data_IF_103234789522
#
_entry.id   IF_103234789522
#
_cell.length_a   1.000
_cell.length_b   1.000
_cell.length_c   1.000
_cell.angle_alpha   90.00
_cell.angle_beta   90.00
_cell.angle_gamma   90.00
#
_symmetry.space_group_name_H-M   'P 1'
#
loop_
_entity.id
_entity.type
_entity.pdbx_description
1 polymer ?
#
# COMPACT_ATOMS: atom_id res chain seq x y z
N UNK A 1 -3.38 53.15 -14.48
CA UNK A 1 -2.29 52.22 -14.12
C UNK A 1 -2.77 50.19 -14.44
N UNK A 2 -2.66 49.73 -15.46
CA UNK A 2 -3.02 48.11 -15.87
C UNK A 2 -1.93 47.23 -15.24
N UNK A 3 -2.07 46.48 -13.93
CA UNK A 3 -1.54 45.86 -13.53
C UNK A 3 -1.18 44.43 -14.46
N UNK A 4 -0.59 44.60 -15.33
CA UNK A 4 -0.16 42.93 -15.79
C UNK A 4 0.50 41.74 -14.36
N UNK A 5 -0.58 41.51 -14.31
CA UNK A 5 -0.47 40.04 -13.38
C UNK A 5 -0.06 39.04 -14.07
N UNK A 6 1.81 38.84 -14.37
CA UNK A 6 2.27 37.97 -14.85
C UNK A 6 2.14 36.63 -13.93
N UNK A 7 1.34 35.89 -13.67
CA UNK A 7 1.49 34.25 -13.48
C UNK A 7 2.47 33.65 -14.17
N UNK A 8 4.09 33.70 -13.44
CA UNK A 8 5.41 33.01 -14.31
C UNK A 8 4.52 31.05 -13.61
N UNK A 9 4.01 30.72 -14.71
CA UNK A 9 3.80 29.57 -14.56
C UNK A 9 5.54 28.45 -14.07
N UNK A 10 5.24 28.09 -12.89
CA UNK A 10 6.49 27.84 -12.03
C UNK A 10 6.71 26.25 -12.49
N UNK A 11 6.71 26.03 -13.98
CA UNK A 11 6.94 24.15 -14.60
C UNK A 11 8.08 23.10 -13.10
N UNK A 12 8.65 23.75 -12.74
CA UNK A 12 9.78 23.18 -11.63
C UNK A 12 8.60 22.52 -10.41
N UNK A 13 8.28 23.49 -9.69
CA UNK A 13 6.70 23.35 -8.56
C UNK A 13 6.03 22.47 -9.43
N UNK A 14 4.99 22.65 -10.09
CA UNK A 14 4.54 22.15 -10.99
C UNK A 14 4.72 20.54 -11.06
N UNK A 15 5.88 20.25 -11.36
CA UNK A 15 6.84 19.01 -11.71
C UNK A 15 6.41 17.88 -10.40
N UNK A 16 7.30 18.76 -9.48
CA UNK A 16 7.31 18.23 -8.47
C UNK A 16 6.14 18.45 -7.52
N UNK A 17 4.97 18.85 -7.03
CA UNK A 17 4.17 18.37 -6.91
C UNK A 17 3.17 17.04 -7.04
N UNK A 18 3.53 17.34 -9.03
CA UNK A 18 2.81 16.13 -9.36
C UNK A 18 3.44 14.55 -9.11
N UNK A 19 5.00 14.56 -8.99
CA UNK A 19 5.74 13.67 -8.43
C UNK A 19 4.64 13.03 -6.99
N UNK A 20 4.92 14.44 -6.00
CA UNK A 20 5.05 14.01 -4.42
C UNK A 20 2.97 13.49 -4.42
N UNK A 21 2.25 14.21 -5.32
CA UNK A 21 1.20 13.85 -5.62
C UNK A 21 0.60 12.16 -5.79
N UNK A 22 1.81 11.63 -6.75
CA UNK A 22 2.01 10.41 -7.80
C UNK A 22 2.32 9.23 -6.57
N UNK A 23 3.26 9.65 -5.92
CA UNK A 23 3.56 8.77 -4.73
C UNK A 23 2.53 9.04 -3.73
N UNK A 24 1.93 9.95 -3.32
CA UNK A 24 0.38 9.99 -1.96
C UNK A 24 -0.22 9.31 -3.09
N UNK A 25 -0.47 8.95 -4.14
CA UNK A 25 -1.67 7.69 -4.68
C UNK A 25 -1.55 6.42 -4.84
N UNK A 26 -0.19 6.06 -4.71
CA UNK A 26 0.06 4.99 -4.87
C UNK A 26 0.50 4.37 -3.15
N UNK A 27 0.85 4.74 -2.14
CA UNK A 27 1.13 4.89 -0.73
C UNK A 27 -0.10 4.55 -0.18
N UNK A 28 -1.35 5.68 -0.75
CA UNK A 28 -2.27 5.98 -0.03
C UNK A 28 -3.04 4.18 -1.02
N UNK A 29 -3.25 3.91 -2.07
CA UNK A 29 -3.76 2.82 -2.74
C UNK A 29 -3.67 1.54 -1.84
N UNK A 30 -2.55 1.29 -1.47
CA UNK A 30 -2.14 0.16 -0.66
C UNK A 30 -2.84 -0.28 0.78
N UNK A 31 -3.46 0.67 1.06
CA UNK A 31 -3.60 0.45 2.41
C UNK A 31 -5.10 -0.35 2.53
N UNK A 32 -5.87 -0.20 1.70
CA UNK A 32 -7.26 -0.89 0.99
C UNK A 32 -6.77 -2.29 1.16
N UNK A 33 -5.80 -2.65 -0.48
CA UNK A 33 -5.03 -3.83 -0.46
C UNK A 33 -4.42 -4.76 0.72
N UNK A 34 -3.46 -4.18 1.43
CA UNK A 34 -3.29 -4.62 3.02
C UNK A 34 -4.28 -4.93 3.36
N UNK A 35 -5.63 -4.14 4.15
CA UNK A 35 -6.54 -4.64 4.92
C UNK A 35 -7.23 -5.43 4.34
N UNK A 36 -7.34 -5.77 2.80
CA UNK A 36 -8.39 -6.65 2.50
C UNK A 36 -7.36 -8.29 2.55
N UNK A 37 -6.33 -7.79 1.96
CA UNK A 37 -5.26 -9.30 2.41
C UNK A 37 -5.01 -9.79 3.07
N UNK A 38 -5.34 -9.03 4.52
CA UNK A 38 -5.11 -9.65 5.57
C UNK A 38 -6.28 -9.97 6.64
N UNK A 39 -7.79 -9.35 5.90
CA UNK A 39 -8.67 -9.79 6.42
C UNK A 39 -9.15 -11.15 5.71
N UNK A 40 -8.88 -11.37 4.27
CA UNK A 40 -8.85 -12.35 3.53
C UNK A 40 -7.83 -13.50 4.66
N UNK A 41 -7.25 -13.24 4.71
CA UNK A 41 -6.19 -14.74 5.75
C UNK A 41 -6.65 -14.97 6.98
N UNK A 42 -6.90 -13.89 8.01
CA UNK A 42 -7.57 -14.11 8.99
C UNK A 42 -9.07 -14.41 9.60
N UNK A 43 -9.61 -13.90 8.22
CA UNK A 43 -11.52 -14.78 8.22
C UNK A 43 -11.49 -16.03 7.92
N UNK A 44 -10.70 -16.65 6.63
CA UNK A 44 -10.44 -17.44 5.99
C UNK A 44 -9.87 -19.08 6.54
N UNK A 45 -8.59 -18.55 7.74
CA UNK A 45 -8.19 -19.31 8.57
C UNK A 45 -7.07 -20.11 7.71
N UNK A 46 -6.01 -18.84 7.14
CA UNK A 46 -5.11 -19.92 5.79
C UNK A 46 -4.06 -20.13 6.47
N UNK A 47 -3.98 -19.17 7.32
CA UNK A 47 -2.69 -18.76 8.05
C UNK A 47 -2.29 -18.97 9.59
N UNK A 48 -1.61 -19.84 9.93
CA UNK A 48 -1.41 -19.59 12.11
C UNK A 48 0.04 -19.03 11.97
N UNK A 49 0.06 -17.92 11.28
CA UNK A 49 1.16 -16.36 11.77
C UNK A 49 1.11 -15.36 11.48
N UNK A 50 1.00 -15.16 12.91
CA UNK A 50 0.77 -13.54 12.83
C UNK A 50 1.76 -12.47 11.73
N UNK A 51 2.93 -12.90 12.06
CA UNK A 51 3.97 -12.51 11.04
C UNK A 51 3.94 -12.42 9.81
N UNK A 52 3.20 -13.42 8.82
CA UNK A 52 2.48 -12.96 7.74
C UNK A 52 1.47 -12.18 7.52
N UNK A 53 0.99 -12.26 8.14
CA UNK A 53 -0.47 -11.30 8.54
C UNK A 53 0.07 -10.12 8.19
N UNK A 54 1.07 -9.54 9.52
CA UNK A 54 1.18 -8.02 9.58
C UNK A 54 2.12 -7.58 8.65
N UNK A 55 2.74 -8.19 7.69
CA UNK A 55 4.09 -8.27 7.05
C UNK A 55 3.25 -7.95 5.47
N UNK A 56 1.83 -8.23 5.02
CA UNK A 56 1.17 -7.81 4.15
C UNK A 56 1.01 -5.85 3.90
N UNK A 57 2.45 -5.96 3.26
CA UNK A 57 2.31 -4.45 2.61
C UNK A 57 2.24 -3.07 3.50
N UNK A 58 1.93 -3.70 4.46
CA UNK A 58 1.73 -2.73 5.64
C UNK A 58 2.41 -2.73 7.20
N UNK A 59 2.79 -2.59 7.61
CA UNK A 59 3.55 -3.29 9.56
C UNK A 59 1.96 -3.11 10.29
N UNK A 60 1.50 -4.33 10.56
CA UNK A 60 0.53 -3.99 12.07
C UNK A 60 0.63 -4.87 13.03
N UNK A 61 0.02 -5.20 13.60
CA UNK A 61 0.26 -5.85 15.20
C UNK A 61 -0.93 -6.70 15.47
N UNK A 62 -1.70 -7.13 14.38
CA UNK A 62 -2.64 -7.89 14.53
C UNK A 62 -3.11 -9.03 13.48
N UNK A 63 -3.41 -10.34 14.28
CA UNK A 63 -4.39 -10.50 15.52
C UNK A 63 -3.27 -10.36 16.90
N UNK A 64 -3.45 -9.87 18.10
CA UNK A 64 -3.19 -10.15 18.81
C UNK A 64 -2.18 -11.80 19.86
N UNK A 65 -2.90 -12.82 19.26
CA UNK A 65 -2.09 -13.94 18.98
C UNK A 65 -2.56 -14.47 17.81
N UNK A 66 -1.40 -15.85 17.39
CA UNK A 66 -1.58 -16.45 16.29
C UNK A 66 -2.74 -17.25 17.02
N UNK A 67 -3.42 -18.42 16.14
CA UNK A 67 -4.64 -19.30 16.27
C UNK A 67 -4.17 -20.29 17.18
N UNK A 68 -3.12 -20.50 17.39
CA UNK A 68 -2.46 -21.62 18.74
C UNK A 68 -2.59 -21.01 19.95
N UNK A 69 -3.03 -19.92 19.74
CA UNK A 69 -3.17 -18.20 21.45
C UNK A 69 -1.58 -17.99 21.52
N UNK A 70 -0.89 -18.79 20.88
CA UNK A 70 0.77 -17.75 21.49
C UNK A 70 1.18 -16.42 20.65
N UNK A 71 1.49 -15.95 21.74
CA UNK A 71 1.66 -14.54 21.32
C UNK A 71 2.31 -14.05 19.89
N UNK A 72 2.29 -13.10 19.83
CA UNK A 72 2.77 -12.29 18.22
C UNK A 72 3.98 -12.49 17.74
N UNK A 73 4.28 -13.75 16.47
CA UNK A 73 5.57 -13.18 15.80
C UNK A 73 5.26 -11.85 15.21
N UNK A 74 6.16 -10.82 15.61
CA UNK A 74 6.33 -9.14 15.27
C UNK A 74 7.20 -9.66 14.21
N UNK A 75 6.43 -8.66 12.58
CA UNK A 75 7.38 -8.65 11.23
C UNK A 75 8.64 -7.62 11.74
N UNK A 76 9.18 -7.84 10.84
CA UNK A 76 10.49 -6.53 10.68
C UNK A 76 10.32 -5.94 9.10
N UNK A 77 10.76 -4.55 8.93
CA UNK A 77 10.62 -3.75 7.77
C UNK A 77 11.05 -5.02 6.68
N UNK A 78 12.24 -5.72 7.13
CA UNK A 78 12.51 -6.81 5.97
C UNK A 78 11.15 -7.89 5.71
N UNK A 79 10.17 -7.73 6.11
CA UNK A 79 9.14 -8.37 5.75
C UNK A 79 8.51 -8.39 4.87
N UNK A 80 8.67 -6.99 4.72
CA UNK A 80 7.34 -6.40 3.82
C UNK A 80 8.17 -5.53 2.32
N UNK A 81 7.67 -6.15 1.27
CA UNK A 81 8.14 -5.74 0.41
C UNK A 81 7.43 -4.36 0.27
N UNK A 82 8.41 -3.29 0.32
CA UNK A 82 7.76 -1.75 -0.09
C UNK A 82 8.59 -1.07 -1.30
N UNK A 83 8.72 -1.56 -2.28
CA UNK A 83 10.09 -0.30 -3.30
C UNK A 83 9.36 0.30 -4.28
N UNK A 84 9.40 1.73 -4.01
CA UNK A 84 9.29 2.66 -4.90
C UNK A 84 10.19 2.66 -5.93
N UNK A 85 9.46 2.79 -7.52
CA UNK A 85 10.40 3.01 -9.01
C UNK A 85 9.74 4.32 -8.98
N UNK A 86 10.60 5.47 -9.62
CA UNK A 86 10.42 6.27 -10.27
C UNK A 86 10.32 6.78 -11.48
N UNK A 87 9.91 7.05 -12.40
CA UNK A 87 9.97 7.86 -14.23
C UNK A 87 9.47 9.36 -13.89
N UNK A 88 10.11 9.79 -14.95
CA UNK A 88 9.13 11.07 -15.38
C UNK A 88 7.55 11.45 -15.03
N UNK A 89 7.53 10.22 -15.78
CA UNK A 89 5.81 10.03 -15.92
C UNK A 89 4.98 8.70 -14.97
N UNK A 90 5.62 8.03 -14.61
CA UNK A 90 5.03 7.20 -13.87
C UNK A 90 5.44 6.97 -12.42
N UNK A 91 4.68 6.49 -11.50
CA UNK A 91 5.58 6.45 -10.19
C UNK A 91 4.61 4.85 -9.98
N UNK A 92 5.72 3.70 -9.80
CA UNK A 92 5.52 2.04 -9.07
C UNK A 92 5.30 1.54 -7.99
N UNK A 93 4.68 1.08 -7.11
CA UNK A 93 4.94 0.44 -5.76
C UNK A 93 4.89 -0.79 -6.50
N UNK A 94 5.90 -1.25 -5.79
CA UNK A 94 5.88 -2.74 -6.05
C UNK A 94 5.62 -2.93 -4.03
N UNK A 95 4.52 -3.93 -3.72
CA UNK A 95 4.35 -4.31 -2.53
C UNK A 95 3.69 -4.99 -2.06
N UNK A 96 4.05 -6.14 -1.04
CA UNK A 96 3.72 -7.46 -0.69
C UNK A 96 3.81 -7.90 1.01
N UNK A 97 4.63 -9.05 1.11
CA UNK A 97 5.28 -9.93 2.42
C UNK A 97 6.36 -10.28 1.44
N UNK A 98 7.44 -10.22 2.30
CA UNK A 98 9.01 -10.92 2.10
C UNK A 98 9.19 -12.16 2.76
N UNK A 99 8.18 -12.51 3.59
CA UNK A 99 7.94 -13.75 4.43
C UNK A 99 8.32 -15.13 3.61
N UNK A 100 9.34 -15.91 3.68
CA UNK A 100 10.00 -17.20 3.30
C UNK A 100 9.01 -17.69 2.92
N UNK A 101 7.43 -18.04 3.55
CA UNK A 101 6.34 -18.90 2.73
C UNK A 101 5.52 -18.25 1.72
N UNK A 102 5.44 -17.04 2.04
CA UNK A 102 4.51 -16.31 1.36
C UNK A 102 4.60 -16.95 -0.16
N UNK A 103 5.19 -17.52 -0.83
CA UNK A 103 4.64 -18.06 -2.31
C UNK A 103 4.31 -19.06 -2.38
N UNK A 104 4.53 -20.15 -1.12
CA UNK A 104 3.43 -21.17 -1.19
C UNK A 104 1.98 -20.76 -0.53
N UNK A 105 1.66 -19.83 0.07
CA UNK A 105 0.51 -19.84 0.63
C UNK A 105 -0.26 -18.81 -0.57
N UNK A 106 0.28 -18.23 -0.88
CA UNK A 106 -0.39 -17.49 -2.64
C UNK A 106 -0.68 -18.71 -3.58
N UNK A 107 0.37 -19.50 -3.74
CA UNK A 107 -0.20 -20.51 -4.66
C UNK A 107 -1.45 -21.54 -3.98
N UNK A 108 -0.82 -21.20 -2.75
CA UNK A 108 -2.43 -22.39 -2.38
C UNK A 108 -4.16 -21.43 -1.94
N UNK A 109 -3.93 -20.32 -1.82
CA UNK A 109 -4.82 -19.44 -1.16
C UNK A 109 -5.31 -18.21 -2.03
N UNK A 110 -4.26 -17.72 -2.87
CA UNK A 110 -4.23 -16.88 -3.82
C UNK A 110 -4.89 -15.57 -2.89
N UNK A 111 -3.98 -15.09 -1.64
CA UNK A 111 -4.60 -14.32 -0.48
C UNK A 111 -4.08 -13.04 -1.34
N UNK A 112 -3.27 -12.64 -2.08
CA UNK A 112 -2.70 -11.34 -2.29
C UNK A 112 -3.64 -10.84 -3.76
N UNK A 113 -3.84 -11.98 -4.88
CA UNK A 113 -4.52 -11.73 -6.09
C UNK A 113 -5.47 -11.57 -5.96
N UNK A 114 -6.24 -12.55 -5.00
CA UNK A 114 -7.77 -11.69 -4.32
C UNK A 114 -7.59 -10.65 -3.39
N UNK A 115 -7.06 -10.42 -2.85
CA UNK A 115 -6.69 -8.91 -2.02
C UNK A 115 -6.56 -8.33 -2.71
N UNK A 116 -5.67 -7.71 -4.17
CA UNK A 116 -5.97 -6.93 -5.10
C UNK A 116 -7.45 -6.73 -6.42
N UNK A 117 -7.88 -7.79 -6.30
CA UNK A 117 -9.44 -8.17 -6.83
C UNK A 117 -10.48 -7.41 -6.14
N UNK A 118 -10.30 -7.64 -4.96
CA UNK A 118 -11.51 -7.29 -4.09
C UNK A 118 -11.33 -6.05 -3.53
N UNK A 119 -9.97 -5.49 -3.31
CA UNK A 119 -10.00 -3.83 -2.91
C UNK A 119 -9.68 -3.22 -4.37
N UNK A 120 -9.87 -3.49 -5.73
CA UNK A 120 -9.88 -3.05 -6.56
C UNK A 120 -10.41 -1.21 -6.56
N UNK A 121 -11.82 -1.53 -6.11
CA UNK A 121 -12.38 -0.25 -6.17
C UNK A 121 -12.38 0.69 -5.36
N UNK A 122 -12.05 0.31 -3.75
CA UNK A 122 -11.50 1.31 -2.53
C UNK A 122 -9.99 1.56 -2.64
N UNK A 123 -9.20 0.99 -3.75
CA UNK A 123 -7.87 1.44 -3.96
C UNK A 123 -7.81 2.78 -4.58
N UNK A 124 -8.76 2.49 -6.03
CA UNK A 124 -8.81 3.61 -6.77
C UNK A 124 -9.05 5.08 -5.74
N UNK A 125 -10.33 4.82 -5.27
CA UNK A 125 -10.55 6.05 -3.77
C UNK A 125 -9.27 6.88 -3.11
N UNK A 126 -8.67 5.81 -2.49
CA UNK A 126 -7.85 5.60 -1.51
C UNK A 126 -6.83 6.26 -2.54
N UNK A 127 -6.30 6.13 -3.59
CA UNK A 127 -5.36 6.85 -4.24
C UNK A 127 -5.44 8.07 -4.95
N UNK A 128 -7.43 8.06 -5.25
CA UNK A 128 -7.35 10.03 -6.08
C UNK A 128 -7.32 10.68 -4.84
N UNK A 129 -7.98 10.19 -3.45
CA UNK A 129 -8.08 11.16 -2.14
C UNK A 129 -6.52 10.98 -2.03
N UNK A 130 -5.59 10.69 -2.04
CA UNK A 130 -4.08 10.43 -1.46
C UNK A 130 -3.48 11.55 -2.51
N UNK A 131 -3.73 11.60 -4.02
CA UNK A 131 -3.37 12.75 -4.85
C UNK A 131 -4.31 14.39 -4.74
N UNK A 132 -5.10 13.90 -4.77
CA UNK A 132 -6.11 15.43 -4.04
C UNK A 132 -5.30 16.11 -3.17
N UNK A 133 -4.86 15.29 -1.87
CA UNK A 133 -4.57 15.99 -0.32
C UNK A 133 -3.55 16.83 -0.47
N UNK A 134 -2.51 16.69 -1.75
CA UNK A 134 -1.20 17.14 -1.99
C UNK A 134 -1.65 18.60 -2.61
N UNK A 135 -2.51 18.98 -3.38
CA UNK A 135 -2.75 19.82 -3.89
C UNK A 135 -3.59 20.87 -3.19
N UNK A 136 -4.59 20.15 -2.03
CA UNK A 136 -5.42 20.71 -1.01
C UNK A 136 -4.74 21.22 -0.11
N UNK A 137 -2.75 21.28 0.12
CA UNK A 137 -2.40 22.10 0.84
C UNK A 137 -1.86 23.13 0.52
#
# INVERSE_FOLDING_TARGET
MKLKVTHSFNMGLIANQLKEARKAGVEAAREPFAAEAKRITVDEDHVDSSRYVNSISVLTDFPATNKTGRGTIKPTGDDIVNIITETRDVTKLETGTAVHYAPHLERRYNIIGRGLDNAEADMHEAGAEGIIKVFSK
#
